data_IF_487366898740
#
_entry.id   IF_487366898740
#
_cell.length_a   1.000
_cell.length_b   1.000
_cell.length_c   1.000
_cell.angle_alpha   90.00
_cell.angle_beta   90.00
_cell.angle_gamma   90.00
#
_symmetry.space_group_name_H-M   'P 1'
#
loop_
_entity.id
_entity.type
_entity.pdbx_description
1 polymer ?
#
# COMPACT_ATOMS: atom_id res chain seq x y z
N UNK A 1 8.76 29.48 4.52
CA UNK A 1 9.07 28.47 3.45
C UNK A 1 10.41 28.80 2.22
N UNK A 2 10.68 28.10 1.70
CA UNK A 2 11.66 28.76 0.75
C UNK A 2 10.68 29.21 -0.84
N UNK A 3 10.90 30.29 -1.30
CA UNK A 3 10.33 30.82 -2.36
C UNK A 3 10.11 29.76 -4.11
N UNK A 4 10.88 29.20 -3.63
CA UNK A 4 11.26 28.14 -5.03
C UNK A 4 12.04 27.07 -4.99
N UNK A 5 10.91 25.81 -5.38
CA UNK A 5 11.54 24.26 -5.78
C UNK A 5 11.90 23.71 -6.85
N UNK A 6 13.34 22.91 -6.97
CA UNK A 6 12.76 22.60 -8.51
C UNK A 6 12.09 20.95 -8.90
N UNK A 7 11.45 21.01 -7.51
CA UNK A 7 10.25 19.90 -7.17
C UNK A 7 9.39 19.90 -6.33
N UNK A 8 8.50 19.91 -6.24
CA UNK A 8 7.13 20.19 -4.81
C UNK A 8 6.92 18.64 -4.85
N UNK A 9 6.67 17.47 -4.39
CA UNK A 9 5.64 16.97 -3.80
C UNK A 9 4.71 17.19 -2.59
N UNK A 10 3.46 16.77 -3.01
CA UNK A 10 2.35 17.06 -2.56
C UNK A 10 1.74 15.92 -1.89
N UNK A 11 1.43 15.89 -0.52
CA UNK A 11 1.62 14.19 -0.14
C UNK A 11 2.43 13.48 0.97
N UNK A 12 3.08 13.61 2.05
CA UNK A 12 3.83 13.07 3.10
C UNK A 12 3.28 11.31 3.28
N UNK A 13 2.61 10.84 2.32
CA UNK A 13 2.17 9.19 2.43
C UNK A 13 3.54 8.56 1.94
N UNK A 14 3.74 7.40 2.03
CA UNK A 14 4.60 6.25 1.22
C UNK A 14 4.87 6.89 -0.16
N UNK A 15 3.86 6.98 -0.74
CA UNK A 15 4.01 7.17 -2.28
C UNK A 15 5.13 8.49 -2.66
N UNK A 16 4.51 9.57 -2.02
CA UNK A 16 4.99 11.17 -1.80
C UNK A 16 6.74 10.95 -1.03
N UNK A 17 6.97 10.75 0.22
CA UNK A 17 7.78 10.30 1.10
C UNK A 17 9.09 9.76 0.20
N UNK A 18 8.32 8.09 -0.61
CA UNK A 18 9.42 7.16 -1.43
C UNK A 18 9.99 8.64 -2.53
N UNK A 19 8.70 9.08 -3.37
CA UNK A 19 9.69 10.08 -4.68
C UNK A 19 10.41 11.17 -4.03
N UNK A 20 9.79 11.87 -2.84
CA UNK A 20 10.83 13.20 -2.47
C UNK A 20 12.03 12.40 -2.04
N UNK A 21 11.89 11.58 -1.53
CA UNK A 21 13.70 10.53 -0.90
C UNK A 21 14.46 10.16 -2.11
N UNK A 22 13.94 9.92 -3.14
CA UNK A 22 14.78 9.00 -4.58
C UNK A 22 14.75 10.18 -5.45
N UNK A 23 14.49 11.63 -5.16
CA UNK A 23 15.14 12.76 -5.80
C UNK A 23 15.80 13.54 -5.23
N UNK A 24 15.58 13.40 -3.99
CA UNK A 24 16.79 14.01 -3.52
C UNK A 24 18.29 13.44 -3.34
N UNK A 25 17.80 11.85 -3.38
CA UNK A 25 19.23 10.69 -3.43
C UNK A 25 19.81 10.62 -5.36
N UNK A 26 18.99 11.33 -6.15
CA UNK A 26 19.54 11.63 -7.30
C UNK A 26 20.11 12.90 -7.42
N UNK A 27 20.15 13.43 -6.68
CA UNK A 27 20.54 15.18 -6.56
C UNK A 27 19.76 16.13 -7.21
N UNK A 28 18.63 15.90 -7.60
CA UNK A 28 17.66 17.06 -8.34
C UNK A 28 17.28 18.05 -8.39
N UNK A 29 18.07 18.91 -7.55
CA UNK A 29 17.95 20.04 -6.65
C UNK A 29 17.27 20.54 -5.63
N UNK A 30 16.70 21.78 -5.27
CA UNK A 30 16.10 21.60 -4.32
C UNK A 30 14.42 20.82 -4.21
N UNK A 31 14.23 20.17 -3.72
CA UNK A 31 12.73 19.13 -3.46
C UNK A 31 12.32 19.68 -1.85
N UNK A 32 11.11 19.95 -2.36
CA UNK A 32 9.87 20.59 -1.27
C UNK A 32 9.18 19.22 -1.02
N UNK A 33 8.79 19.12 0.31
CA UNK A 33 7.78 17.63 0.32
C UNK A 33 6.29 18.88 1.33
N UNK A 34 5.28 19.19 0.64
CA UNK A 34 3.95 19.65 1.82
C UNK A 34 3.51 18.88 1.77
N UNK A 35 3.05 18.38 3.56
CA UNK A 35 1.87 17.84 3.99
C UNK A 35 0.78 18.52 4.35
N UNK A 36 -0.27 18.37 4.79
CA UNK A 36 -1.46 19.38 5.46
C UNK A 36 -1.60 18.59 6.38
N UNK A 37 -1.36 17.71 7.13
CA UNK A 37 -0.84 17.15 8.47
C UNK A 37 0.62 17.07 8.57
N UNK A 38 0.50 15.98 9.36
CA UNK A 38 2.15 15.34 9.65
C UNK A 38 1.83 13.75 8.21
N UNK A 39 3.57 13.82 8.33
CA UNK A 39 3.77 12.56 7.51
C UNK A 39 3.21 11.58 8.21
N UNK A 40 3.00 10.81 7.13
CA UNK A 40 1.76 9.39 7.27
C UNK A 40 0.95 9.64 7.96
N UNK A 41 -0.08 10.91 8.09
CA UNK A 41 -1.30 11.00 8.78
C UNK A 41 -2.46 10.81 7.94
N UNK A 42 -2.24 10.25 6.82
CA UNK A 42 -3.06 9.98 5.52
C UNK A 42 -3.26 8.28 5.92
N UNK A 43 -4.20 8.02 4.58
CA UNK A 43 -4.27 6.50 4.43
C UNK A 43 -2.76 5.30 5.05
N UNK A 44 -2.00 5.76 4.73
CA UNK A 44 -0.64 4.75 5.29
C UNK A 44 -0.44 4.34 6.63
N UNK A 45 -0.62 5.27 7.64
CA UNK A 45 -0.54 4.84 9.12
C UNK A 45 -1.43 3.61 9.06
N UNK A 46 -2.54 3.63 8.67
CA UNK A 46 -3.92 2.63 8.59
C UNK A 46 -3.69 1.14 8.00
N UNK A 47 -2.38 1.46 7.49
CA UNK A 47 -2.28 0.05 6.66
C UNK A 47 -1.63 -1.43 7.11
N UNK A 48 -2.58 -2.59 7.06
CA UNK A 48 -2.00 -3.42 7.22
C UNK A 48 -0.61 -4.24 7.36
N UNK A 49 0.15 -3.29 6.10
CA UNK A 49 1.46 -2.99 5.60
C UNK A 49 1.87 -4.77 5.32
N UNK A 50 1.42 -5.26 4.63
CA UNK A 50 1.66 -6.49 4.26
C UNK A 50 2.65 -6.09 2.96
N UNK A 51 3.92 -7.44 2.82
CA UNK A 51 4.91 -6.93 1.72
C UNK A 51 5.33 -8.37 1.41
N UNK A 52 4.14 -8.52 0.02
CA UNK A 52 3.77 -9.40 -0.40
C UNK A 52 3.92 -9.34 -1.94
N UNK A 53 4.46 -10.64 -2.78
CA UNK A 53 5.52 -10.26 -3.47
C UNK A 53 4.09 -10.88 -4.98
N UNK A 54 3.03 -11.72 -4.77
CA UNK A 54 1.94 -11.92 -5.22
C UNK A 54 1.42 -11.53 -6.03
N UNK A 55 1.49 -11.10 -7.35
CA UNK A 55 0.50 -10.23 -8.32
C UNK A 55 0.56 -11.07 -9.71
N UNK A 56 -0.31 -10.88 -10.61
CA UNK A 56 -0.93 -11.70 -11.68
C UNK A 56 0.03 -10.97 -13.38
N UNK A 57 0.34 -9.75 -13.04
CA UNK A 57 0.97 -8.48 -14.43
C UNK A 57 2.34 -8.56 -14.09
N UNK A 58 3.35 -8.46 -15.01
CA UNK A 58 4.83 -7.99 -14.80
C UNK A 58 4.74 -6.63 -14.14
N UNK A 59 4.18 -5.71 -14.85
CA UNK A 59 4.06 -3.87 -13.67
C UNK A 59 4.49 -4.55 -12.28
N UNK A 60 2.89 -4.85 -11.68
CA UNK A 60 2.76 -5.03 -11.09
C UNK A 60 3.29 -6.40 -9.59
N UNK A 61 3.98 -7.27 -10.68
CA UNK A 61 5.32 -8.19 -9.67
C UNK A 61 7.08 -7.52 -9.46
N UNK A 62 7.10 -6.85 -11.14
CA UNK A 62 8.57 -6.06 -10.90
C UNK A 62 8.59 -5.17 -9.43
N UNK A 63 7.60 -4.83 -9.17
CA UNK A 63 7.03 -3.20 -8.31
C UNK A 63 6.90 -4.21 -7.34
N UNK A 64 6.25 -5.06 -7.02
CA UNK A 64 6.63 -5.88 -5.34
C UNK A 64 7.66 -6.66 -5.05
N UNK A 65 8.42 -7.05 -6.07
CA UNK A 65 9.62 -7.82 -6.11
C UNK A 65 10.47 -6.53 -5.81
N UNK A 66 10.79 -5.62 -6.41
CA UNK A 66 11.55 -4.33 -5.99
C UNK A 66 11.55 -3.51 -4.17
N UNK A 67 9.68 -3.74 -4.29
CA UNK A 67 9.62 -3.50 -2.95
C UNK A 67 10.27 -4.33 -1.73
N UNK A 68 9.56 -5.37 -1.83
CA UNK A 68 10.09 -6.70 -1.06
C UNK A 68 11.68 -6.52 -0.42
N UNK A 69 12.30 -6.56 -1.61
CA UNK A 69 14.07 -5.87 -1.64
C UNK A 69 14.27 -5.07 -1.05
N UNK A 70 13.94 -3.74 -1.35
CA UNK A 70 14.13 -2.60 -0.56
C UNK A 70 13.49 -2.76 1.06
N UNK A 71 12.49 -3.21 1.39
CA UNK A 71 11.77 -3.22 2.84
C UNK A 71 13.22 -4.42 3.98
N UNK A 72 13.42 -5.32 2.42
CA UNK A 72 14.60 -6.38 3.15
C UNK A 72 15.86 -5.81 3.80
N UNK A 73 16.53 -4.71 2.61
CA UNK A 73 17.62 -3.63 3.17
C UNK A 73 17.39 -2.48 3.75
N UNK A 74 16.12 -2.07 4.35
CA UNK A 74 15.50 -1.03 4.27
C UNK A 74 16.80 0.44 5.01
N UNK A 75 17.65 -0.19 5.90
CA UNK A 75 18.63 0.89 6.30
C UNK A 75 19.50 1.63 5.13
N UNK A 76 19.73 0.49 4.11
CA UNK A 76 20.31 0.92 2.63
C UNK A 76 19.39 1.77 1.88
N UNK A 77 18.37 1.18 1.78
CA UNK A 77 17.47 1.50 0.32
C UNK A 77 16.46 2.52 0.51
N UNK A 78 15.70 2.44 1.92
CA UNK A 78 14.91 3.35 2.50
C UNK A 78 15.70 4.51 3.69
N UNK A 79 16.91 4.64 3.82
CA UNK A 79 17.69 5.66 4.44
C UNK A 79 17.67 5.26 5.85
N UNK A 80 16.51 3.89 6.52
CA UNK A 80 16.29 3.48 8.03
C UNK A 80 15.48 2.54 7.92
N UNK A 81 15.26 1.96 9.67
CA UNK A 81 14.63 0.94 9.72
C UNK A 81 13.03 1.29 9.10
N UNK A 82 12.40 -0.07 8.96
CA UNK A 82 11.17 -0.33 8.11
C UNK A 82 10.46 -0.96 9.36
N UNK A 83 11.05 -0.82 10.16
CA UNK A 83 10.60 -2.55 11.17
C UNK A 83 10.05 -3.86 10.09
N UNK A 84 10.65 -4.58 8.99
CA UNK A 84 10.38 -5.54 8.32
C UNK A 84 10.52 -7.09 9.03
N UNK A 85 9.51 -7.41 9.09
CA UNK A 85 9.41 -8.82 9.77
C UNK A 85 8.96 -9.71 8.76
N UNK A 86 10.17 -10.40 8.46
CA UNK A 86 9.93 -11.52 7.26
C UNK A 86 9.60 -13.23 8.08
N UNK A 87 8.16 -12.67 7.84
CA UNK A 87 7.77 -14.21 7.80
C UNK A 87 6.85 -15.32 7.57
N UNK A 88 7.19 -14.73 6.24
CA UNK A 88 6.25 -15.22 5.04
C UNK A 88 5.06 -14.58 5.08
N UNK A 89 4.67 -15.07 4.01
CA UNK A 89 3.24 -14.67 3.25
C UNK A 89 2.62 -15.91 2.70
N UNK A 90 1.64 -16.13 2.76
CA UNK A 90 0.65 -17.15 2.18
C UNK A 90 -0.60 -16.98 1.53
N UNK A 91 -1.13 -17.20 0.22
CA UNK A 91 -2.31 -17.26 0.34
C UNK A 91 -3.13 -18.37 -0.03
N UNK A 92 -4.43 -18.63 0.36
CA UNK A 92 -5.14 -20.00 0.21
C UNK A 92 -6.04 -19.90 -0.63
N UNK A 93 -6.40 -20.72 -1.67
CA UNK A 93 -7.22 -20.70 -2.76
C UNK A 93 -8.06 -21.79 -2.60
N UNK A 94 -9.37 -21.67 -2.81
CA UNK A 94 -10.60 -22.78 -2.81
C UNK A 94 -10.54 -23.14 -4.13
N UNK A 95 -10.92 -24.28 -3.90
CA UNK A 95 -11.00 -25.39 -5.33
C UNK A 95 -11.43 -25.06 -6.73
N UNK A 96 -12.52 -23.51 -6.60
CA UNK A 96 -12.19 -22.96 -8.00
C UNK A 96 -11.34 -21.78 -8.60
N UNK A 97 -10.28 -21.75 -7.31
CA UNK A 97 -9.35 -21.29 -7.82
C UNK A 97 -7.97 -21.85 -7.73
N UNK A 98 -7.64 -22.81 -7.72
CA UNK A 98 -6.33 -24.07 -8.20
C UNK A 98 -6.12 -23.80 -9.26
N UNK A 99 -6.58 -23.68 -10.32
CA UNK A 99 -6.31 -23.59 -11.39
C UNK A 99 -5.23 -22.55 -11.75
N UNK A 100 -5.87 -21.54 -11.59
CA UNK A 100 -5.80 -19.61 -11.80
C UNK A 100 -4.36 -19.70 -10.76
N UNK A 101 -4.27 -20.05 -9.35
CA UNK A 101 -3.32 -20.14 -8.58
C UNK A 101 -1.99 -21.09 -9.24
N UNK A 102 -1.73 -21.46 -10.02
CA UNK A 102 -0.96 -22.91 -10.79
C UNK A 102 -0.36 -22.14 -12.01
N UNK A 103 -1.61 -21.35 -12.59
CA UNK A 103 -1.37 -21.13 -14.01
C UNK A 103 -0.30 -19.31 -13.48
N UNK A 104 -0.64 -18.69 -12.73
CA UNK A 104 0.08 -17.38 -12.17
C UNK A 104 1.54 -18.01 -11.53
N UNK A 105 2.07 -18.56 -10.53
CA UNK A 105 2.86 -18.89 -9.66
C UNK A 105 4.76 -18.92 -10.67
N UNK A 106 4.35 -20.23 -12.10
CA UNK A 106 5.67 -19.92 -13.01
C UNK A 106 5.65 -18.66 -13.55
N UNK A 107 4.62 -17.65 -14.04
CA UNK A 107 5.40 -16.30 -14.01
C UNK A 107 5.72 -15.31 -13.36
N UNK A 108 5.50 -15.51 -12.04
CA UNK A 108 5.68 -14.96 -10.41
C UNK A 108 7.65 -15.62 -10.47
N UNK A 109 7.64 -16.97 -10.62
CA UNK A 109 9.27 -17.51 -10.23
C UNK A 109 9.86 -17.23 -11.83
N UNK A 110 9.35 -16.84 -12.68
CA UNK A 110 10.28 -15.80 -13.93
C UNK A 110 10.69 -14.80 -13.70
N UNK A 111 10.06 -13.92 -12.39
CA UNK A 111 10.89 -12.34 -12.31
C UNK A 111 11.40 -12.78 -10.96
N UNK A 112 11.97 -13.46 -10.90
CA UNK A 112 12.52 -13.88 -9.48
C UNK A 112 11.71 -14.13 -8.08
N UNK A 113 10.28 -14.15 -7.90
CA UNK A 113 9.80 -14.75 -7.02
C UNK A 113 9.82 -15.51 -6.30
N UNK A 114 10.44 -16.10 -4.71
CA UNK A 114 10.56 -17.13 -4.22
C UNK A 114 9.10 -17.81 -3.80
N UNK A 115 8.44 -18.47 -4.31
CA UNK A 115 7.13 -18.94 -3.92
C UNK A 115 6.63 -20.50 -4.47
N UNK A 116 6.58 -20.97 -3.40
CA UNK A 116 6.43 -22.82 -2.89
C UNK A 116 4.75 -22.76 -3.11
N UNK A 117 4.54 -23.64 -3.97
CA UNK A 117 2.84 -24.34 -3.52
C UNK A 117 2.56 -25.10 -2.97
N UNK A 118 2.14 -25.41 -2.03
CA UNK A 118 1.56 -26.30 -1.01
C UNK A 118 0.62 -26.62 -1.12
N UNK A 119 0.28 -28.17 -1.17
CA UNK A 119 -0.97 -28.67 -0.07
C UNK A 119 -1.60 -28.54 1.54
N UNK A 120 -2.93 -28.41 1.86
CA UNK A 120 -3.20 -28.58 2.82
C UNK A 120 -2.12 -29.04 3.72
N UNK A 121 -2.16 -30.51 3.43
CA UNK A 121 -1.51 -31.20 4.54
C UNK A 121 0.31 -30.69 4.81
N UNK A 122 1.02 -30.61 3.87
CA UNK A 122 2.11 -29.53 3.83
C UNK A 122 2.35 -28.32 4.33
N UNK A 123 0.91 -27.28 4.12
CA UNK A 123 0.54 -26.26 5.37
C UNK A 123 0.81 -26.79 7.18
N UNK A 124 -0.32 -27.39 7.29
CA UNK A 124 -0.81 -28.26 8.32
C UNK A 124 0.52 -28.74 9.54
N UNK A 125 1.80 -29.26 8.28
CA UNK A 125 2.97 -30.04 9.00
C UNK A 125 3.69 -28.95 9.58
N UNK A 126 3.34 -27.45 9.03
CA UNK A 126 4.71 -26.46 9.10
C UNK A 126 3.44 -25.68 10.40
N UNK A 127 2.44 -25.43 10.36
CA UNK A 127 1.36 -24.71 11.02
C UNK A 127 0.20 -25.54 11.56
N UNK A 128 0.42 -25.99 12.46
CA UNK A 128 -0.66 -27.10 12.53
C UNK A 128 -2.20 -26.37 13.65
N UNK A 129 -1.61 -25.22 13.93
CA UNK A 129 -2.62 -24.04 14.15
C UNK A 129 -3.79 -24.08 13.63
N UNK A 130 -3.43 -23.99 11.87
CA UNK A 130 -4.24 -23.42 11.09
C UNK A 130 -5.63 -24.79 10.71
N UNK A 131 -6.64 -24.30 10.51
CA UNK A 131 -7.72 -25.16 9.36
C UNK A 131 -7.75 -25.14 8.24
N UNK A 132 -7.77 -26.11 7.40
CA UNK A 132 -7.93 -25.74 5.85
C UNK A 132 -8.64 -26.64 5.01
N UNK A 133 -9.98 -27.30 5.71
CA UNK A 133 -11.02 -27.83 5.20
C UNK A 133 -11.57 -27.38 3.68
N UNK A 134 -11.49 -25.95 3.22
CA UNK A 134 -11.96 -25.29 2.49
C UNK A 134 -11.27 -24.67 1.53
N UNK A 135 -9.68 -25.15 1.92
CA UNK A 135 -8.31 -24.67 0.94
C UNK A 135 -7.86 -26.05 0.60
N UNK A 136 -8.03 -25.61 -0.71
CA UNK A 136 -7.02 -26.86 -2.21
C UNK A 136 -6.02 -26.50 -2.46
N UNK A 137 -5.60 -25.61 -2.52
CA UNK A 137 -3.82 -25.27 -2.90
C UNK A 137 -3.54 -23.76 -2.33
N UNK A 138 -2.32 -23.97 -1.19
CA UNK A 138 -1.80 -22.80 -1.28
C UNK A 138 -0.21 -22.15 -1.70
N UNK A 139 -0.56 -21.10 -1.67
CA UNK A 139 1.19 -20.25 -1.69
C UNK A 139 1.61 -20.10 -0.83
N UNK A 140 3.25 -19.85 -0.85
CA UNK A 140 3.82 -19.28 0.23
C UNK A 140 5.21 -18.57 -0.39
N UNK A 141 5.01 -17.50 0.28
CA UNK A 141 6.67 -16.32 -0.24
C UNK A 141 7.88 -16.64 0.95
N UNK A 142 8.50 -17.33 1.07
CA UNK A 142 9.45 -17.50 2.46
C UNK A 142 10.01 -15.63 2.55
N UNK A 143 10.35 -14.99 1.70
CA UNK A 143 10.85 -13.66 1.71
C UNK A 143 9.92 -12.60 2.11
N UNK A 144 8.35 -12.88 1.97
CA UNK A 144 7.32 -11.63 2.14
C UNK A 144 7.01 -11.45 3.69
N UNK A 145 6.59 -10.67 4.18
CA UNK A 145 6.27 -10.81 5.81
C UNK A 145 5.22 -9.43 5.84
N UNK A 146 5.77 -8.20 6.79
CA UNK A 146 4.66 -6.72 6.84
C UNK A 146 6.06 -5.89 7.63
N UNK A 147 5.93 -4.92 7.58
CA UNK A 147 6.60 -3.33 8.14
C UNK A 147 5.47 -2.74 8.66
N UNK A 148 6.46 -1.91 9.20
CA UNK A 148 5.57 -0.57 9.84
C UNK A 148 5.78 1.10 9.02
N UNK A 149 4.46 0.87 8.62
CA UNK A 149 4.37 2.05 7.58
C UNK A 149 4.39 3.56 8.46
N UNK A 150 4.51 3.70 9.71
CA UNK A 150 5.03 4.92 10.63
C UNK A 150 6.68 5.10 10.05
N UNK A 151 6.92 4.15 10.77
CA UNK A 151 8.45 3.87 10.79
C UNK A 151 9.37 3.76 9.33
N UNK A 152 8.57 3.11 8.62
CA UNK A 152 9.14 3.40 6.56
C UNK A 152 9.13 4.73 6.39
N UNK A 153 7.58 5.32 6.65
CA UNK A 153 7.72 6.84 6.17
C UNK A 153 8.89 7.77 6.77
N UNK A 154 8.49 7.45 7.96
CA UNK A 154 9.93 8.21 9.05
C UNK A 154 11.11 8.77 8.49
N UNK A 155 11.68 7.30 8.45
CA UNK A 155 13.01 6.89 7.81
C UNK A 155 13.13 7.44 6.41
N UNK A 156 12.27 7.14 4.84
CA UNK A 156 12.51 8.07 4.37
C UNK A 156 12.44 9.64 4.62
N UNK A 157 11.95 10.33 5.15
CA UNK A 157 11.62 11.29 5.00
C UNK A 157 12.98 11.79 6.06
N UNK A 158 13.25 10.92 6.98
CA UNK A 158 14.89 11.62 7.36
C UNK A 158 15.61 11.31 6.85
N UNK A 159 15.97 10.46 5.65
CA UNK A 159 17.29 10.50 5.04
C UNK A 159 17.28 11.39 3.67
N UNK A 160 16.13 11.63 3.37
CA UNK A 160 15.34 12.68 2.41
C UNK A 160 16.28 13.95 3.19
N UNK A 161 15.65 14.46 4.72
CA UNK A 161 16.09 15.81 5.10
C UNK A 161 17.83 16.02 4.98
N UNK A 162 18.35 14.71 5.45
CA UNK A 162 19.50 14.94 5.37
C UNK A 162 20.53 14.79 4.31
N UNK A 163 19.58 14.39 3.01
CA UNK A 163 19.75 14.85 1.26
C UNK A 163 19.42 16.46 1.10
N UNK A 164 19.08 16.98 1.87
CA UNK A 164 18.79 18.75 1.43
C UNK A 164 16.83 18.93 1.26
N UNK A 165 16.07 17.63 1.74
CA UNK A 165 14.70 17.62 1.57
C UNK A 165 14.24 19.29 2.50
N UNK A 166 13.04 19.84 1.78
CA UNK A 166 12.57 21.13 2.42
C UNK A 166 11.22 20.21 2.82
N UNK A 167 10.79 20.09 4.24
CA UNK A 167 9.62 19.18 4.92
C UNK A 167 9.29 20.12 5.04
N UNK A 168 7.70 20.35 4.82
CA UNK A 168 6.43 21.48 5.57
C UNK A 168 5.18 20.38 5.72
N UNK A 169 5.18 20.45 7.26
CA UNK A 169 4.24 19.65 7.84
C UNK A 169 2.95 20.41 8.46
N UNK A 170 2.07 20.47 8.31
CA UNK A 170 0.66 21.27 8.92
C UNK A 170 0.55 22.26 7.78
N UNK A 171 0.87 21.90 6.34
CA UNK A 171 0.99 22.99 4.98
C UNK A 171 -0.36 22.32 3.57
N UNK A 172 -1.33 22.85 4.38
CA UNK A 172 -1.90 22.95 3.17
C UNK A 172 -1.77 23.50 1.47
N UNK A 173 -1.97 22.53 0.54
CA UNK A 173 -2.10 23.34 -0.94
C UNK A 173 -3.42 23.72 -1.53
N UNK A 174 -3.34 25.41 -1.20
CA UNK A 174 -4.90 25.71 -2.09
C UNK A 174 -4.91 25.68 -3.32
N UNK A 175 -3.71 25.87 -4.31
CA UNK A 175 -4.04 25.94 -5.55
C UNK A 175 -2.44 25.45 -6.21
N UNK A 176 -2.75 25.35 -7.86
CA UNK A 176 -1.84 24.92 -8.24
C UNK A 176 -1.37 25.98 -9.56
N UNK A 177 0.12 26.51 -9.39
CA UNK A 177 -0.02 28.42 -10.31
C UNK A 177 -0.33 27.07 -11.82
N UNK A 178 -0.12 27.52 -13.02
CA UNK A 178 -0.43 27.36 -13.99
C UNK A 178 0.04 28.36 -15.13
N UNK A 179 0.72 28.22 -16.24
CA UNK A 179 1.26 29.02 -17.31
C UNK A 179 1.51 28.31 -18.45
N UNK A 180 0.98 28.52 -19.72
CA UNK A 180 1.02 27.73 -20.91
C UNK A 180 0.82 26.39 -21.09
N UNK A 181 -0.20 25.79 -20.27
CA UNK A 181 0.00 24.40 -20.19
C UNK A 181 0.84 23.89 -19.46
N UNK A 182 1.66 24.19 -18.41
CA UNK A 182 2.96 23.75 -17.54
C UNK A 182 2.55 24.59 -16.07
N UNK A 183 3.01 23.68 -14.88
CA UNK A 183 3.27 23.99 -13.78
C UNK A 183 3.91 25.54 -13.70
N UNK A 184 3.46 25.91 -12.65
CA UNK A 184 4.79 27.34 -12.51
C UNK A 184 4.91 27.12 -10.96
N UNK A 185 3.78 26.77 -10.58
CA UNK A 185 3.95 26.87 -8.61
C UNK A 185 2.95 26.39 -7.99
N UNK A 186 3.20 26.21 -6.59
CA UNK A 186 2.06 25.65 -5.96
C UNK A 186 2.07 26.62 -4.44
N UNK A 187 0.40 27.05 -4.53
CA UNK A 187 -0.32 28.06 -3.56
C UNK A 187 -0.28 26.96 -2.07
N UNK A 188 0.11 28.19 -1.35
CA UNK A 188 -0.24 27.52 0.65
C UNK A 188 -0.57 28.41 0.77
N UNK A 189 -1.24 28.36 2.45
CA UNK A 189 -1.58 29.03 3.32
C UNK A 189 0.05 30.07 3.79
N UNK A 190 0.86 29.96 3.56
CA UNK A 190 2.32 30.13 3.86
C UNK A 190 2.81 30.85 2.71
N UNK A 191 2.61 30.90 1.77
CA UNK A 191 2.87 31.79 0.63
C UNK A 191 2.99 30.78 -0.81
N UNK A 192 3.73 31.10 -1.93
CA UNK A 192 3.97 30.22 -3.10
C UNK A 192 5.15 29.58 -3.08
N UNK A 193 5.37 28.61 -3.58
CA UNK A 193 6.76 28.17 -3.94
C UNK A 193 6.72 27.65 -5.42
N UNK A 194 7.78 28.73 -5.83
CA UNK A 194 7.67 28.71 -7.57
C UNK A 194 8.16 27.34 -8.25
N UNK A 195 7.86 26.47 -8.54
CA UNK A 195 8.30 25.33 -9.44
C UNK A 195 8.05 24.92 -10.63
N UNK A 196 8.50 24.17 -11.22
CA UNK A 196 8.33 23.18 -12.59
C UNK A 196 7.73 22.17 -12.85
N UNK A 197 8.29 21.50 -11.44
CA UNK A 197 8.00 20.01 -11.62
C UNK A 197 6.85 19.89 -10.16
N UNK A 198 5.49 19.22 -10.17
CA UNK A 198 4.23 18.86 -9.03
C UNK A 198 4.08 17.75 -9.07
N UNK A 199 4.61 16.73 -7.91
CA UNK A 199 4.11 15.57 -7.77
C UNK A 199 2.75 15.50 -6.78
N UNK A 200 1.78 15.27 -7.20
CA UNK A 200 0.46 14.73 -6.45
C UNK A 200 0.31 13.50 -6.06
N UNK A 201 0.78 13.39 -4.75
CA UNK A 201 1.06 12.09 -3.79
C UNK A 201 -0.06 11.94 -2.57
N UNK A 202 -1.49 12.48 -3.20
CA UNK A 202 -2.03 12.58 -1.75
C UNK A 202 -3.41 11.74 -1.92
N UNK A 203 -2.92 10.49 -2.28
CA UNK A 203 -3.83 9.22 -2.00
C UNK A 203 -5.24 9.49 -2.25
N UNK A 204 -5.83 9.44 -1.17
CA UNK A 204 -7.51 9.96 -1.25
C UNK A 204 -7.50 11.41 -1.40
N UNK A 205 -6.86 12.23 -1.37
CA UNK A 205 -6.99 13.52 -1.67
C UNK A 205 -6.92 14.13 -3.09
N UNK A 206 -6.29 12.84 -3.68
CA UNK A 206 -5.41 13.29 -5.30
C UNK A 206 -6.53 14.08 -6.01
N UNK A 207 -7.58 13.52 -5.99
CA UNK A 207 -8.53 14.09 -7.18
C UNK A 207 -8.91 15.48 -7.09
N UNK A 208 -8.68 15.85 -5.55
CA UNK A 208 -8.51 17.65 -5.44
C UNK A 208 -7.78 18.18 -5.37
N UNK A 209 -6.48 17.47 -5.82
CA UNK A 209 -5.79 18.21 -6.09
C UNK A 209 -5.30 18.51 -8.26
N UNK A 210 -5.65 17.29 -8.40
CA UNK A 210 -5.79 17.43 -9.53
C UNK A 210 -6.96 18.39 -10.12
N UNK A 211 -8.02 18.49 -9.38
CA UNK A 211 -9.38 19.68 -10.28
C UNK A 211 -8.86 20.93 -10.08
N UNK A 212 -7.83 21.16 -9.09
CA UNK A 212 -7.19 22.21 -9.37
C UNK A 212 -6.44 23.04 -10.44
N UNK A 213 -6.31 21.97 -11.82
CA UNK A 213 -5.82 22.04 -13.02
C UNK A 213 -6.74 21.30 -14.34
N UNK A 214 -7.68 20.91 -13.72
CA UNK A 214 -8.73 20.38 -14.29
C UNK A 214 -8.63 19.35 -14.80
N UNK A 215 -7.90 18.24 -13.93
CA UNK A 215 -7.47 16.93 -13.88
C UNK A 215 -8.54 16.18 -13.19
N UNK A 216 -10.01 15.28 -14.00
CA UNK A 216 -10.44 14.06 -12.94
C UNK A 216 -10.39 12.81 -12.96
N UNK A 217 -9.99 12.21 -12.28
CA UNK A 217 -9.58 11.13 -11.87
C UNK A 217 -10.81 10.21 -11.46
N UNK A 218 -10.71 8.96 -12.43
CA UNK A 218 -11.48 8.01 -11.89
C UNK A 218 -11.41 6.93 -10.56
N UNK A 219 -11.69 7.81 -9.89
CA UNK A 219 -11.13 7.02 -8.28
C UNK A 219 -12.55 7.04 -7.44
N UNK A 220 -12.77 5.79 -6.68
CA UNK A 220 -13.50 6.30 -5.59
C UNK A 220 -12.93 5.54 -4.17
N UNK A 221 -13.87 6.09 -3.18
CA UNK A 221 -13.25 5.98 -1.85
C UNK A 221 -13.77 4.81 -1.19
N UNK A 222 -13.12 3.62 -0.25
CA UNK A 222 -14.21 2.91 0.63
C UNK A 222 -13.13 2.70 1.93
N UNK A 223 -14.04 2.92 2.82
CA UNK A 223 -13.40 2.95 4.07
C UNK A 223 -12.95 1.29 4.71
N UNK A 224 -11.70 0.92 5.06
CA UNK A 224 -11.44 -0.59 5.43
C UNK A 224 -11.27 -0.40 6.78
N UNK A 225 -11.58 -1.88 7.22
CA UNK A 225 -11.19 -2.07 9.24
C UNK A 225 -10.26 -2.56 8.98
N UNK A 226 -9.57 -2.29 10.14
CA UNK A 226 -8.98 -3.68 10.73
C UNK A 226 -9.27 -3.98 12.07
N UNK A 227 -8.86 -5.21 12.71
CA UNK A 227 -9.47 -5.17 14.40
C UNK A 227 -7.88 -5.91 14.87
N UNK A 228 -7.38 -6.08 15.76
CA UNK A 228 -6.36 -6.37 16.99
C UNK A 228 -6.75 -6.83 18.11
N UNK A 229 -6.43 -8.06 18.21
CA UNK A 229 -6.25 -8.91 19.62
C UNK A 229 -5.29 -9.38 20.00
N UNK A 230 -5.09 -9.89 21.60
CA UNK A 230 -4.43 -10.28 21.81
C UNK A 230 -4.68 -12.10 21.60
N UNK A 231 -3.18 -12.89 21.85
CA UNK A 231 -3.06 -13.67 21.73
C UNK A 231 -3.35 -15.48 22.90
N UNK A 232 -3.61 -16.10 22.80
CA UNK A 232 -2.81 -16.73 24.54
C UNK A 232 -1.10 -16.63 24.62
N UNK A 233 -0.54 -16.94 25.44
CA UNK A 233 1.10 -17.11 25.77
C UNK A 233 1.43 -18.83 25.38
N UNK A 234 2.07 -18.46 24.35
CA UNK A 234 2.98 -19.45 23.94
C UNK A 234 1.99 -19.73 22.23
N UNK A 235 1.33 -18.81 22.08
CA UNK A 235 0.70 -19.08 20.70
C UNK A 235 1.94 -18.99 19.79
N UNK A 236 1.77 -20.15 18.58
CA UNK A 236 2.86 -19.96 17.79
C UNK A 236 2.44 -19.00 16.28
N UNK A 237 3.89 -18.55 15.88
CA UNK A 237 3.79 -17.26 14.73
C UNK A 237 3.18 -18.14 13.35
N UNK A 238 2.69 -17.63 12.71
CA UNK A 238 2.23 -17.56 11.46
C UNK A 238 2.38 -17.46 10.32
N UNK A 239 2.60 -17.39 8.95
CA UNK A 239 3.16 -16.26 8.30
C UNK A 239 1.92 -15.21 7.70
N UNK A 240 2.11 -14.04 7.49
CA UNK A 240 0.83 -13.47 6.70
C UNK A 240 0.32 -13.89 5.52
N UNK A 241 -1.21 -14.32 5.93
CA UNK A 241 -2.36 -14.57 5.36
C UNK A 241 -3.25 -13.94 4.84
N UNK A 242 -3.68 -14.48 3.55
CA UNK A 242 -4.70 -14.02 2.39
C UNK A 242 -5.72 -15.18 2.25
N UNK A 243 -7.07 -14.95 2.98
CA UNK A 243 -7.75 -16.05 2.78
C UNK A 243 -8.53 -15.67 1.89
N UNK A 244 -8.70 -16.69 0.79
CA UNK A 244 -9.51 -16.42 -0.30
C UNK A 244 -10.83 -17.46 -0.34
N UNK A 245 -11.06 -18.18 0.50
CA UNK A 245 -11.98 -19.00 0.91
C UNK A 245 -13.13 -18.18 1.69
N UNK A 246 -12.39 -17.28 2.67
CA UNK A 246 -13.20 -16.63 3.39
C UNK A 246 -13.00 -15.44 3.85
N UNK A 247 -12.73 -14.76 2.36
CA UNK A 247 -12.66 -13.13 2.27
C UNK A 247 -12.09 -12.10 3.53
N UNK A 248 -10.79 -12.73 4.48
CA UNK A 248 -10.04 -12.15 5.02
C UNK A 248 -8.50 -12.26 5.30
N UNK A 249 -8.38 -11.48 5.52
CA UNK A 249 -6.57 -11.43 5.95
C UNK A 249 -6.17 -11.80 7.71
N UNK A 250 -5.07 -12.39 7.58
CA UNK A 250 -4.58 -12.50 9.43
C UNK A 250 -2.90 -11.71 9.18
N UNK A 251 -2.72 -11.59 10.26
CA UNK A 251 -1.10 -11.64 10.43
C UNK A 251 -0.47 -11.63 12.00
N UNK A 252 0.04 -12.36 12.65
CA UNK A 252 1.06 -11.97 13.37
C UNK A 252 1.54 -9.99 13.61
N UNK A 253 0.94 -9.38 15.03
CA UNK A 253 1.18 -8.09 15.76
C UNK A 253 2.05 -7.78 16.74
N UNK A 254 2.94 -6.64 16.80
CA UNK A 254 3.95 -7.23 17.92
C UNK A 254 3.27 -7.13 19.35
N UNK A 255 3.91 -7.85 20.00
CA UNK A 255 3.35 -7.72 21.16
C UNK A 255 2.61 -9.10 21.92
N UNK A 256 2.41 -10.09 21.08
CA UNK A 256 1.70 -11.37 21.30
C UNK A 256 0.07 -11.25 20.66
N UNK A 257 0.22 -10.56 19.62
CA UNK A 257 -1.74 -10.24 18.95
C UNK A 257 -1.62 -10.97 17.39
N UNK A 258 -2.83 -10.35 16.77
CA UNK A 258 -3.13 -11.02 15.96
C UNK A 258 -3.61 -9.60 15.10
N UNK A 259 -3.62 -9.06 13.83
CA UNK A 259 -4.41 -8.29 13.04
C UNK A 259 -5.11 -8.68 12.12
N UNK A 260 -6.67 -8.32 11.95
CA UNK A 260 -7.48 -9.25 11.21
C UNK A 260 -8.42 -7.93 10.48
N UNK A 261 -8.54 -8.08 9.00
CA UNK A 261 -8.78 -7.47 8.41
C UNK A 261 -9.69 -8.03 6.91
N UNK A 262 -10.95 -7.56 6.30
CA UNK A 262 -11.56 -8.04 5.43
C UNK A 262 -10.98 -8.33 3.97
N UNK A 263 -11.10 -9.40 3.37
CA UNK A 263 -10.22 -9.77 2.00
C UNK A 263 -10.75 -9.24 1.00
N UNK A 264 -10.78 -10.00 -0.61
CA UNK A 264 -11.28 -9.86 -1.72
C UNK A 264 -12.63 -10.32 -1.52
N UNK A 265 -13.22 -9.77 -2.17
CA UNK A 265 -14.90 -9.79 -2.62
C UNK A 265 -15.82 -8.87 -1.28
N UNK A 266 -15.17 -8.55 -0.90
CA UNK A 266 -15.53 -7.59 0.24
C UNK A 266 -16.59 -6.27 -0.65
N UNK A 267 -17.66 -5.89 0.13
CA UNK A 267 -18.25 -4.72 -0.64
C UNK A 267 -17.45 -2.93 0.14
N UNK A 268 -17.56 -2.38 -0.99
CA UNK A 268 -16.99 -1.38 -0.92
C UNK A 268 -18.06 -0.69 0.15
N UNK A 269 -17.57 0.26 0.88
CA UNK A 269 -18.16 0.89 2.09
C UNK A 269 -17.69 2.51 1.91
N UNK A 270 -18.62 3.30 0.89
CA UNK A 270 -18.24 4.39 0.39
C UNK A 270 -18.12 5.25 1.23
N UNK A 271 -17.30 6.39 1.37
CA UNK A 271 -16.80 7.54 2.34
C UNK A 271 -16.49 8.76 1.54
N UNK A 272 -16.47 9.62 2.67
CA UNK A 272 -15.67 11.00 2.18
C UNK A 272 -14.63 10.79 3.21
N UNK A 273 -13.35 10.81 2.21
CA UNK A 273 -11.45 10.98 2.79
C UNK A 273 -11.66 12.07 3.80
N UNK A 274 -12.20 13.55 3.76
CA UNK A 274 -12.29 14.33 5.22
C UNK A 274 -12.86 14.00 6.10
N UNK A 275 -13.91 13.27 6.34
CA UNK A 275 -15.25 12.95 7.60
C UNK A 275 -15.45 11.78 7.36
N UNK A 276 -14.98 10.57 8.06
CA UNK A 276 -15.39 9.41 8.69
C UNK A 276 -14.47 9.31 9.97
N UNK A 277 -15.30 8.56 10.52
CA UNK A 277 -14.79 7.54 11.68
C UNK A 277 -13.57 6.93 11.40
N UNK A 278 -12.19 7.06 12.12
CA UNK A 278 -11.06 6.36 11.90
C UNK A 278 -10.68 4.80 12.58
N UNK A 279 -11.89 5.02 14.01
CA UNK A 279 -12.01 3.89 14.34
C UNK A 279 -12.79 2.71 13.78
N UNK A 280 -12.41 1.37 14.67
CA UNK A 280 -13.12 -0.15 13.73
C UNK A 280 -14.90 0.14 14.35
N UNK A 281 -15.31 -0.31 13.62
CA UNK A 281 -17.12 -0.48 13.70
C UNK A 281 -16.99 -1.85 14.52
N UNK A 282 -17.94 -2.00 15.75
CA UNK A 282 -17.78 -3.45 16.19
C UNK A 282 -19.00 -4.34 14.98
N UNK A 283 -19.61 -3.96 14.06
CA UNK A 283 -19.74 -5.47 13.22
C UNK A 283 -19.03 -5.47 12.63
N UNK A 284 -17.78 -4.96 12.21
CA UNK A 284 -16.63 -5.45 11.51
C UNK A 284 -15.95 -6.08 12.59
N UNK A 285 -15.68 -6.22 13.84
CA UNK A 285 -15.16 -7.15 14.24
C UNK A 285 -15.80 -8.01 14.90
N UNK A 286 -17.27 -8.26 14.79
CA UNK A 286 -17.94 -9.58 15.09
C UNK A 286 -17.81 -10.01 13.68
N UNK A 287 -17.75 -9.62 12.65
CA UNK A 287 -17.44 -10.51 11.35
C UNK A 287 -16.77 -10.82 11.29
N UNK A 288 -15.25 -10.55 11.90
CA UNK A 288 -13.76 -11.23 11.35
C UNK A 288 -13.21 -12.63 12.20
N UNK A 289 -14.12 -12.40 13.60
CA UNK A 289 -14.04 -13.17 15.08
C UNK A 289 -14.34 -14.54 14.26
N UNK A 290 -15.56 -14.92 13.32
CA UNK A 290 -16.05 -16.39 13.00
C UNK A 290 -14.99 -17.20 12.48
N UNK A 291 -14.68 -15.99 10.96
CA UNK A 291 -13.93 -16.27 10.15
C UNK A 291 -12.01 -16.79 10.76
N UNK A 292 -11.54 -15.64 11.49
CA UNK A 292 -10.74 -15.87 12.36
C UNK A 292 -10.56 -17.33 12.96
N UNK A 293 -11.58 -17.34 14.20
CA UNK A 293 -11.83 -18.69 14.45
C UNK A 293 -12.03 -20.50 14.06
N UNK A 294 -12.79 -20.02 12.36
CA UNK A 294 -12.46 -20.95 11.54
C UNK A 294 -10.98 -21.37 10.95
N UNK A 295 -10.60 -20.53 10.50
CA UNK A 295 -9.14 -20.93 10.26
C UNK A 295 -7.92 -21.12 11.59
N UNK A 296 -8.37 -20.26 12.56
CA UNK A 296 -7.24 -20.62 13.56
C UNK A 296 -8.06 -21.35 14.74
N UNK A 297 -8.31 -22.54 15.50
CA UNK A 297 -9.13 -22.72 15.88
C UNK A 297 -8.75 -22.86 17.61
N UNK A 298 -7.32 -22.76 17.84
CA UNK A 298 -6.93 -22.37 18.87
C UNK A 298 -7.21 -21.32 19.61
N UNK A 299 -7.43 -20.14 19.26
CA UNK A 299 -7.94 -19.25 19.91
C UNK A 299 -9.55 -18.85 20.11
N UNK A 300 -10.36 -20.55 19.50
CA UNK A 300 -11.42 -20.24 20.52
C UNK A 300 -12.06 -20.15 22.02
N UNK A 301 -10.63 -20.64 22.65
CA UNK A 301 -10.97 -20.52 24.60
C UNK A 301 -11.06 -19.07 24.76
N UNK A 302 -10.45 -18.07 23.80
CA UNK A 302 -10.30 -16.73 24.44
C UNK A 302 -11.63 -16.01 23.59
N UNK A 303 -11.83 -16.14 21.99
CA UNK A 303 -12.49 -15.26 21.06
C UNK A 303 -13.73 -15.44 21.72
N UNK A 304 -14.46 -16.92 21.69
CA UNK A 304 -15.79 -17.14 22.04
C UNK A 304 -16.24 -17.04 23.21
N UNK A 305 -15.58 -16.59 24.41
CA UNK A 305 -16.23 -15.58 25.60
C UNK A 305 -17.21 -14.63 24.74
N UNK A 306 -17.71 -14.20 26.50
CA UNK A 306 -18.40 -12.69 25.71
C UNK A 306 -17.26 -11.48 26.23
N UNK A 307 -17.44 -10.13 25.24
CA UNK A 307 -16.62 -9.67 25.24
C UNK A 307 -15.06 -10.05 24.57
N UNK A 308 -15.12 -10.84 23.89
CA UNK A 308 -13.57 -11.95 23.30
C UNK A 308 -12.74 -11.93 24.43
N UNK A 309 -13.40 -12.08 25.33
CA UNK A 309 -12.49 -12.43 26.71
C UNK A 309 -11.81 -11.85 27.24
N UNK A 310 -11.69 -10.09 26.39
CA UNK A 310 -11.26 -9.23 27.05
C UNK A 310 -10.20 -9.34 26.26
N UNK A 311 -9.62 -9.91 24.84
CA UNK A 311 -9.09 -9.54 24.20
C UNK A 311 -8.64 -8.91 23.09
N UNK A 312 -10.03 -8.37 22.50
CA UNK A 312 -10.16 -6.83 21.76
C UNK A 312 -9.07 -5.66 22.24
N UNK A 313 -7.79 -6.09 21.40
CA UNK A 313 -6.95 -4.46 22.38
C UNK A 313 -7.45 -3.56 21.42
N UNK A 314 -7.86 -2.89 20.49
CA UNK A 314 -8.02 -2.48 19.57
C UNK A 314 -8.43 -2.07 18.18
N UNK A 315 -8.83 -1.16 17.34
CA UNK A 315 -9.13 -1.57 15.88
C UNK A 315 -9.29 -0.20 15.06
N UNK A 316 -9.11 0.06 14.15
CA UNK A 316 -9.10 1.71 13.20
C UNK A 316 -9.23 1.09 11.71
N UNK A 317 -9.67 2.17 11.18
CA UNK A 317 -9.89 1.88 9.63
C UNK A 317 -9.39 3.19 9.03
N UNK A 318 -9.25 3.09 8.10
CA UNK A 318 -8.53 4.10 6.45
C UNK A 318 -9.02 3.93 5.57
N UNK A 319 -9.14 4.90 4.71
CA UNK A 319 -9.84 5.14 3.07
C UNK A 319 -8.45 4.80 2.00
N UNK A 320 -9.00 3.30 1.36
CA UNK A 320 -8.34 3.41 0.07
C UNK A 320 -9.03 4.32 -1.06
N UNK A 321 -7.94 4.85 -1.99
CA UNK A 321 -8.07 5.47 -3.19
C UNK A 321 -8.48 4.68 -4.00
N UNK A 322 -9.32 4.10 -4.41
CA UNK A 322 -9.56 2.96 -5.57
C UNK A 322 -9.96 3.37 -7.11
N UNK A 323 -8.72 3.30 -7.98
CA UNK A 323 -9.12 3.29 -9.22
C UNK A 323 -9.91 1.69 -10.05
N UNK A 324 -10.38 2.22 -11.19
CA UNK A 324 -11.17 0.81 -11.76
C UNK A 324 -10.49 -0.11 -11.81
N UNK A 325 -9.06 -0.40 -12.37
CA UNK A 325 -8.03 -1.82 -12.58
C UNK A 325 -7.43 -2.16 -11.37
N UNK A 326 -7.55 -1.24 -9.68
CA UNK A 326 -7.19 -1.67 -8.56
C UNK A 326 -5.45 -1.09 -8.66
N UNK A 327 -5.18 -0.45 -10.35
CA UNK A 327 -3.84 0.08 -9.84
C UNK A 327 -3.40 1.43 -9.70
N UNK A 328 -2.55 1.76 -9.39
CA UNK A 328 -2.03 3.38 -8.61
C UNK A 328 -2.17 4.03 -10.12
N UNK A 329 -2.26 5.25 -10.25
CA UNK A 329 -2.16 6.25 -11.12
C UNK A 329 -0.61 6.75 -11.13
N UNK A 330 0.40 6.71 -11.78
CA UNK A 330 1.38 7.19 -11.81
C UNK A 330 1.81 7.80 -13.18
N UNK A 331 2.33 9.05 -13.42
CA UNK A 331 3.14 9.51 -14.62
C UNK A 331 2.76 10.71 -14.15
N UNK A 332 3.04 11.73 -15.75
CA UNK A 332 3.15 12.96 -16.19
C UNK A 332 1.76 13.08 -17.01
N UNK A 333 1.05 14.22 -16.65
CA UNK A 333 -0.16 14.14 -16.99
C UNK A 333 0.20 15.41 -18.54
N UNK A 334 -1.45 15.74 -18.77
CA UNK A 334 -1.11 16.32 -19.98
C UNK A 334 -0.79 18.09 -20.01
N UNK A 335 -0.83 18.10 -18.33
CA UNK A 335 -0.28 19.54 -17.88
C UNK A 335 0.84 19.46 -17.52
N UNK A 336 2.05 20.20 -18.71
CA UNK A 336 3.51 19.50 -18.40
C UNK A 336 4.14 19.65 -16.85
N UNK A 337 5.44 18.83 -16.56
CA UNK A 337 5.57 19.11 -15.31
C UNK A 337 4.76 18.58 -13.87
N UNK A 338 3.50 17.73 -13.94
CA UNK A 338 2.80 17.84 -13.14
C UNK A 338 2.80 16.09 -13.16
N UNK A 339 2.62 15.57 -12.12
CA UNK A 339 2.62 13.86 -11.93
C UNK A 339 1.96 13.12 -10.86
N UNK A 340 1.18 12.58 -11.29
CA UNK A 340 0.62 11.82 -10.36
C UNK A 340 0.97 10.16 -10.01
N UNK A 341 0.80 10.28 -8.82
CA UNK A 341 1.19 8.90 -7.73
C UNK A 341 0.86 9.05 -6.95
N UNK A 342 -0.54 8.36 -6.99
CA UNK A 342 -1.72 8.28 -5.98
C UNK A 342 -2.58 6.64 -6.78
N UNK A 343 -3.88 6.51 -6.00
CA UNK A 343 -4.66 5.61 -6.59
C UNK A 343 -4.31 4.13 -6.13
N UNK A 344 -3.49 3.81 -4.91
CA UNK A 344 -2.83 2.99 -4.20
C UNK A 344 -3.69 1.59 -3.93
N UNK A 345 -5.21 1.92 -3.95
CA UNK A 345 -6.41 0.48 -4.25
C UNK A 345 -5.89 -0.31 -3.08
N UNK A 346 -5.97 -0.19 -1.81
CA UNK A 346 -5.21 -0.96 -0.78
C UNK A 346 -3.75 -1.88 -0.93
N UNK A 347 -3.32 -1.57 -1.91
CA UNK A 347 -1.39 -2.40 -1.99
C UNK A 347 -0.59 -1.09 -2.32
N UNK A 348 -0.81 0.25 -2.17
CA UNK A 348 0.20 1.27 -2.31
C UNK A 348 1.51 1.09 -1.50
N UNK A 349 1.39 0.32 -0.19
CA UNK A 349 2.16 0.37 0.68
C UNK A 349 3.58 -0.22 -0.09
N UNK A 350 3.59 -1.53 -0.25
CA UNK A 350 4.31 -2.20 -0.59
C UNK A 350 5.25 -2.11 -1.65
N UNK A 351 4.30 -1.54 -2.51
CA UNK A 351 5.36 -0.91 -4.05
C UNK A 351 5.03 0.23 -3.92
N UNK A 352 4.99 1.16 -3.23
CA UNK A 352 5.49 2.24 -3.28
C UNK A 352 6.36 3.01 -2.92
N UNK A 353 7.99 2.58 -2.64
CA UNK A 353 9.04 2.67 -2.60
C UNK A 353 9.41 2.73 -3.51
N UNK A 354 9.50 1.28 -4.72
CA UNK A 354 9.57 0.94 -6.00
C UNK A 354 8.94 2.08 -7.48
N UNK A 355 7.85 2.57 -6.50
CA UNK A 355 7.23 3.10 -7.70
C UNK A 355 7.55 4.45 -7.62
N UNK A 356 8.06 5.27 -6.09
CA UNK A 356 9.09 6.23 -5.46
C UNK A 356 10.04 6.56 -6.46
N UNK A 357 10.90 5.49 -6.87
CA UNK A 357 11.87 5.42 -7.02
C UNK A 357 12.03 5.23 -8.77
N UNK A 358 10.88 4.85 -9.22
CA UNK A 358 10.76 4.76 -11.17
C UNK A 358 10.30 6.09 -11.45
N UNK A 359 9.52 6.47 -10.67
CA UNK A 359 8.68 8.19 -10.71
C UNK A 359 10.05 9.19 -10.83
N UNK A 360 10.72 9.31 -9.60
CA UNK A 360 12.22 10.29 -9.29
C UNK A 360 12.59 10.17 -10.48
N UNK A 361 13.30 8.58 -11.01
CA UNK A 361 14.12 8.74 -12.19
C UNK A 361 13.40 8.94 -13.71
N UNK A 362 12.05 9.15 -13.70
CA UNK A 362 11.58 9.38 -14.93
C UNK A 362 11.73 10.77 -14.84
N UNK A 363 11.03 11.68 -13.60
CA UNK A 363 11.45 12.85 -13.10
C UNK A 363 12.49 14.02 -14.02
N UNK A 364 13.16 13.03 -13.27
CA UNK A 364 15.09 13.11 -13.49
C UNK A 364 15.75 12.91 -15.07
N UNK A 365 14.63 12.53 -15.91
CA UNK A 365 15.28 12.25 -17.10
C UNK A 365 15.85 11.00 -17.60
N UNK A 366 16.19 10.13 -16.15
CA UNK A 366 16.92 9.04 -16.35
C UNK A 366 15.89 8.05 -17.04
N UNK A 367 16.05 6.99 -17.08
CA UNK A 367 15.60 5.79 -17.29
C UNK A 367 15.41 5.24 -15.94
N UNK A 368 14.21 5.05 -15.72
CA UNK A 368 13.60 4.56 -14.62
C UNK A 368 13.64 3.02 -14.50
N UNK A 369 14.07 2.14 -12.81
CA UNK A 369 14.59 0.78 -12.36
C UNK A 369 13.23 -0.34 -13.10
N UNK A 370 12.10 0.30 -13.14
CA UNK A 370 10.91 -0.49 -13.63
C UNK A 370 9.80 0.93 -14.53
N UNK A 371 9.93 0.06 -15.64
CA UNK A 371 8.99 0.98 -16.55
C UNK A 371 7.40 0.72 -15.69
N UNK A 372 7.29 1.94 -15.54
CA UNK A 372 5.86 2.25 -15.06
C UNK A 372 4.95 2.95 -16.19
N UNK A 373 5.10 3.08 -17.47
CA UNK A 373 4.24 3.76 -17.96
C UNK A 373 3.13 3.69 -18.56
N UNK A 374 3.05 2.06 -18.37
CA UNK A 374 1.33 1.18 -18.31
C UNK A 374 0.36 1.84 -16.95
N UNK A 375 1.41 2.52 -16.17
CA UNK A 375 0.34 3.39 -15.04
C UNK A 375 -0.50 4.54 -15.04
N UNK A 376 0.22 5.24 -16.07
CA UNK A 376 -0.67 6.89 -16.58
C UNK A 376 -2.07 6.45 -16.50
N UNK A 377 -2.42 7.80 -16.52
CA UNK A 377 -4.12 8.14 -16.36
C UNK A 377 -4.87 7.84 -17.40
N UNK A 378 -3.39 7.93 -18.46
CA UNK A 378 -4.18 8.33 -19.94
C UNK A 378 -4.98 6.26 -20.22
N UNK A 379 -4.18 5.37 -19.62
CA UNK A 379 -4.95 3.83 -19.91
C UNK A 379 -6.41 3.80 -19.27
N UNK A 380 -6.72 4.84 -18.74
CA UNK A 380 -8.52 4.85 -18.43
C UNK A 380 -9.40 5.09 -19.16
N UNK A 381 -9.21 6.63 -20.41
CA UNK A 381 -9.66 6.79 -21.71
C UNK A 381 -8.91 5.72 -22.82
N UNK A 382 -7.68 5.61 -22.84
CA UNK A 382 -7.23 4.57 -24.00
C UNK A 382 -8.06 3.00 -23.76
N UNK A 383 -9.00 2.60 -22.89
CA UNK A 383 -9.07 1.40 -22.73
C UNK A 383 -8.51 0.55 -22.41
N UNK A 384 -7.00 0.52 -21.45
CA UNK A 384 -5.88 -0.18 -21.39
C UNK A 384 -5.34 -0.56 -20.15
N UNK A 385 -6.94 -1.08 -19.41
CA UNK A 385 -7.37 -1.15 -18.08
C UNK A 385 -6.33 -2.52 -17.68
N UNK A 386 -5.53 -2.51 -16.66
CA UNK A 386 -4.91 -4.07 -16.08
C UNK A 386 -6.19 -4.66 -15.59
N UNK A 387 -6.57 -6.25 -16.37
CA UNK A 387 -7.03 -7.79 -16.07
C UNK A 387 -6.79 -8.31 -14.50
N UNK A 388 -7.42 -9.05 -13.81
CA UNK A 388 -6.97 -9.76 -13.40
C UNK A 388 -7.59 -11.36 -13.39
N UNK A 389 -6.87 -12.23 -12.84
CA UNK A 389 -6.90 -13.66 -12.95
C UNK A 389 -8.39 -14.26 -12.32
N UNK A 390 -8.42 -13.54 -11.09
CA UNK A 390 -9.17 -13.67 -10.03
C UNK A 390 -10.77 -13.09 -10.50
N UNK A 391 -10.47 -12.31 -11.38
CA UNK A 391 -12.00 -11.36 -11.96
C UNK A 391 -11.15 -9.95 -10.73
N UNK A 392 -12.74 -8.47 -11.31
CA UNK A 392 -12.39 -7.25 -11.01
C UNK A 392 -11.93 -7.32 -9.21
N UNK A 393 -11.21 -6.37 -9.26
CA UNK A 393 -10.85 -5.80 -7.51
C UNK A 393 -9.95 -7.38 -6.93
N UNK A 394 -9.59 -7.99 -7.96
CA UNK A 394 -8.05 -9.09 -7.29
C UNK A 394 -6.94 -8.59 -7.82
N UNK A 395 -6.13 -8.46 -7.34
CA UNK A 395 -4.44 -8.02 -8.05
C UNK A 395 -3.84 -9.37 -8.06
N UNK A 396 -4.20 -10.43 -7.38
CA UNK A 396 -3.75 -11.58 -7.74
C UNK A 396 -3.99 -12.48 -9.00
#
# INVERSE_FOLDING_TARGET
>A
MIAKADAVVIGGGIMGASTAHFLTKLGFGEVALVEKRKICGGSTQYSAAHVRQHYSNEVGIRLAVRGASMFAHAEEELGGPAGFVQIGYMLFAPPEGEQGLRDVIPVQQGFGVETLLLTPDEVMERWPQLRLDDVALACYEPTSGFANPVLTVESLVRSAQRDGLHLYEGCEVLGISTANGRVTGVVTGDGEIATSVVVNACGPWGDRIGRMIGVDYPITFSREHEAIFDVPDGFQDFPVISDVPQCFYCRPFVGGKVLVGEGWRKQKEPVDPENYDDGTDEAHVRGMVPKLLNRIPSLAPTLRRPNYGGTFVTGYSGVYDITEDWYPIVGEEEVGGYYSCFGGSGHGFKIGPAIGESLAAAIAGQAPPIDISSLSGARFSEGKTFGSVWGPGNRA
#
